data_IF_874330136402
#
_entry.id   IF_874330136402
#
_cell.length_a   1.000
_cell.length_b   1.000
_cell.length_c   1.000
_cell.angle_alpha   90.00
_cell.angle_beta   90.00
_cell.angle_gamma   90.00
#
_symmetry.space_group_name_H-M   'P 1'
#
loop_
_entity.id
_entity.type
_entity.pdbx_description
1 polymer ?
#
# COMPACT_ATOMS: atom_id res chain seq x y z
N UNK A 1 1.71 -3.94 -24.05
CA UNK A 1 2.33 -3.16 -22.69
C UNK A 1 1.50 -1.96 -22.72
N UNK A 2 0.97 -0.88 -21.83
CA UNK A 2 1.00 0.21 -21.93
C UNK A 2 2.35 1.45 -22.16
N UNK A 3 2.11 2.53 -22.44
CA UNK A 3 3.41 3.47 -22.87
C UNK A 3 3.97 3.57 -21.80
N UNK A 4 5.73 3.58 -21.95
CA UNK A 4 6.21 4.34 -20.75
C UNK A 4 6.98 4.95 -20.66
N UNK A 5 7.17 6.28 -19.97
CA UNK A 5 8.25 7.46 -20.14
C UNK A 5 9.84 6.81 -19.66
N UNK A 6 10.08 5.68 -19.45
CA UNK A 6 11.69 4.87 -19.32
C UNK A 6 11.77 4.04 -20.59
N UNK A 7 12.82 4.24 -20.50
CA UNK A 7 13.83 3.23 -21.75
C UNK A 7 14.33 2.11 -21.41
N UNK A 8 14.02 0.90 -21.69
CA UNK A 8 13.99 -0.38 -21.08
C UNK A 8 15.51 -0.75 -21.79
N UNK A 9 16.59 -1.37 -21.26
CA UNK A 9 17.29 -1.94 -21.41
C UNK A 9 16.83 -3.29 -23.19
N UNK A 10 17.74 -3.26 -23.48
CA UNK A 10 17.64 -4.53 -24.86
C UNK A 10 17.37 -5.31 -23.93
N UNK A 11 16.18 -6.34 -24.85
CA UNK A 11 16.22 -7.53 -24.13
C UNK A 11 15.65 -7.48 -22.58
N UNK A 12 15.33 -6.63 -21.75
CA UNK A 12 14.78 -6.91 -20.74
C UNK A 12 13.35 -7.27 -20.44
N UNK A 13 12.48 -7.29 -21.46
CA UNK A 13 11.17 -7.97 -21.56
C UNK A 13 11.30 -9.43 -21.89
N UNK A 14 12.51 -10.13 -22.34
CA UNK A 14 13.17 -11.89 -22.30
C UNK A 14 13.03 -12.23 -21.14
N UNK A 15 11.85 -13.71 -21.20
CA UNK A 15 12.14 -14.49 -20.07
C UNK A 15 13.54 -15.20 -19.84
N UNK A 16 13.72 -14.87 -18.62
CA UNK A 16 14.83 -15.53 -17.93
C UNK A 16 15.13 -16.60 -17.37
N UNK A 17 15.86 -17.04 -16.47
CA UNK A 17 16.14 -17.83 -15.14
C UNK A 17 16.93 -17.40 -14.47
N UNK A 18 17.06 -17.10 -13.18
CA UNK A 18 17.44 -16.60 -12.52
C UNK A 18 17.85 -16.87 -10.88
N UNK A 19 18.39 -17.62 -10.29
CA UNK A 19 17.91 -18.71 -9.13
C UNK A 19 17.47 -19.02 -9.20
N UNK A 20 17.12 -19.94 -9.77
CA UNK A 20 16.29 -20.90 -10.28
C UNK A 20 14.87 -21.02 -10.29
N UNK A 21 14.52 -19.45 -10.75
CA UNK A 21 13.10 -19.25 -10.76
C UNK A 21 13.01 -18.36 -12.14
N UNK A 22 12.04 -18.76 -12.54
CA UNK A 22 11.59 -18.60 -14.23
C UNK A 22 11.06 -17.22 -14.38
N UNK A 23 11.34 -16.17 -14.57
CA UNK A 23 11.14 -14.62 -14.69
C UNK A 23 10.38 -14.96 -16.05
N UNK A 24 8.76 -14.45 -16.00
CA UNK A 24 8.51 -14.84 -17.30
C UNK A 24 8.17 -13.15 -17.94
N UNK A 25 8.27 -13.01 -18.74
CA UNK A 25 7.79 -11.61 -19.69
C UNK A 25 6.58 -11.31 -19.57
N UNK A 26 5.83 -11.12 -18.69
CA UNK A 26 4.34 -10.61 -17.88
C UNK A 26 4.80 -10.16 -16.27
N UNK A 27 5.60 -10.95 -15.84
CA UNK A 27 6.62 -10.45 -14.57
C UNK A 27 7.33 -8.92 -14.69
N UNK A 28 8.26 -9.30 -15.78
CA UNK A 28 8.72 -7.91 -16.20
C UNK A 28 8.02 -6.97 -17.19
N UNK A 29 6.99 -7.00 -17.76
CA UNK A 29 5.80 -6.42 -18.03
C UNK A 29 5.13 -5.61 -17.02
N UNK A 30 5.24 -5.97 -15.25
CA UNK A 30 4.85 -5.28 -13.92
C UNK A 30 6.22 -4.32 -13.52
N UNK A 31 7.39 -5.23 -13.57
CA UNK A 31 8.38 -4.31 -13.01
C UNK A 31 9.24 -3.39 -14.00
N UNK A 32 8.34 -3.43 -15.24
CA UNK A 32 8.65 -2.19 -16.07
C UNK A 32 7.98 -0.53 -15.63
N UNK A 33 6.41 -1.61 -15.28
CA UNK A 33 5.75 -0.14 -14.96
C UNK A 33 6.46 0.60 -13.37
N UNK A 34 6.48 -0.69 -12.72
CA UNK A 34 6.91 -0.04 -11.70
C UNK A 34 8.07 0.63 -11.48
N UNK A 35 9.09 0.38 -12.67
CA UNK A 35 10.40 1.10 -12.70
C UNK A 35 10.11 2.25 -13.29
N UNK A 36 8.74 2.56 -13.92
CA UNK A 36 8.80 3.95 -15.13
C UNK A 36 7.82 4.92 -13.48
N UNK A 37 6.98 4.20 -12.62
CA UNK A 37 6.36 4.75 -11.42
C UNK A 37 7.80 5.52 -10.48
N UNK A 38 8.68 4.51 -10.06
CA UNK A 38 9.64 4.66 -9.44
C UNK A 38 10.77 5.93 -10.32
N UNK A 39 10.42 6.34 -11.29
CA UNK A 39 11.38 7.32 -11.90
C UNK A 39 10.57 8.58 -11.59
N UNK A 40 9.57 8.50 -12.04
CA UNK A 40 8.68 9.42 -12.01
C UNK A 40 8.84 10.12 -10.27
N UNK A 41 8.22 9.11 -9.23
CA UNK A 41 8.58 9.51 -7.90
C UNK A 41 9.73 10.33 -7.97
N UNK A 42 11.00 9.46 -8.65
CA UNK A 42 12.19 10.04 -8.01
C UNK A 42 12.44 11.68 -8.66
N UNK A 43 12.22 12.03 -9.64
CA UNK A 43 11.56 13.18 -10.24
C UNK A 43 11.07 13.83 -9.19
N UNK A 44 10.01 13.67 -8.58
CA UNK A 44 9.18 14.77 -7.52
C UNK A 44 10.26 14.85 -6.27
N UNK A 45 10.58 13.65 -5.57
CA UNK A 45 11.40 13.96 -4.59
C UNK A 45 12.86 14.77 -4.62
N UNK A 46 13.68 14.63 -5.62
CA UNK A 46 14.48 15.45 -6.61
C UNK A 46 14.36 16.76 -6.50
N UNK A 47 13.24 16.90 -6.88
CA UNK A 47 12.64 18.44 -7.24
C UNK A 47 12.35 19.09 -6.14
N UNK A 48 11.94 18.65 -5.04
CA UNK A 48 11.85 19.08 -3.32
C UNK A 48 12.61 18.43 -2.51
N UNK A 49 13.85 18.21 -3.41
CA UNK A 49 14.74 17.64 -1.70
C UNK A 49 14.28 16.38 -0.96
N UNK A 50 13.07 15.87 -1.66
CA UNK A 50 12.94 14.83 -0.48
C UNK A 50 13.59 13.94 0.39
N UNK A 51 13.75 13.45 1.37
CA UNK A 51 14.49 12.16 1.27
C UNK A 51 13.73 10.47 1.49
N UNK A 52 14.43 9.09 0.62
CA UNK A 52 13.55 8.34 0.72
C UNK A 52 14.59 7.43 0.52
N UNK A 53 14.47 5.74 1.29
CA UNK A 53 15.13 4.69 0.93
C UNK A 53 14.26 3.83 0.43
N UNK A 54 14.84 2.37 -0.50
CA UNK A 54 14.29 1.43 -0.69
C UNK A 54 14.28 0.69 0.62
N UNK A 55 13.08 -0.18 0.67
CA UNK A 55 12.49 -1.02 1.90
C UNK A 55 12.39 -2.26 1.65
N UNK A 56 11.96 -3.28 2.76
CA UNK A 56 11.76 -4.46 2.55
C UNK A 56 12.55 -5.06 0.86
N UNK A 57 11.71 -5.87 0.82
CA UNK A 57 11.72 -6.76 -0.86
C UNK A 57 12.97 -6.36 -1.54
N UNK A 58 12.23 -4.63 -1.89
CA UNK A 58 12.99 -4.21 -2.48
C UNK A 58 14.31 -3.62 -2.40
N UNK A 59 14.60 -3.33 -1.08
CA UNK A 59 16.16 -3.14 -0.60
C UNK A 59 16.69 -4.13 -0.59
N UNK A 60 16.41 -5.83 -0.06
CA UNK A 60 16.98 -6.59 -0.28
C UNK A 60 17.31 -7.39 -1.62
N UNK A 61 16.40 -7.17 -2.96
CA UNK A 61 16.92 -7.33 -4.09
C UNK A 61 17.71 -6.71 -4.39
N UNK A 62 17.73 -4.99 -4.23
CA UNK A 62 18.99 -4.42 -4.27
C UNK A 62 20.80 -4.65 -3.99
N UNK A 63 20.60 -5.25 -3.12
CA UNK A 63 21.89 -5.71 -2.68
C UNK A 63 21.93 -7.02 -3.25
N UNK A 64 21.05 -7.92 -2.94
CA UNK A 64 21.49 -9.24 -3.17
C UNK A 64 21.34 -10.04 -4.84
N UNK A 65 20.22 -9.18 -5.06
CA UNK A 65 19.84 -9.38 -6.56
C UNK A 65 21.07 -8.73 -7.43
N UNK A 66 20.88 -7.37 -7.01
CA UNK A 66 21.14 -6.28 -8.12
C UNK A 66 19.96 -5.45 -8.87
N UNK A 67 18.51 -5.72 -8.54
CA UNK A 67 17.78 -5.44 -8.81
C UNK A 67 16.48 -6.43 -8.13
N UNK A 68 15.23 -6.51 -8.81
CA UNK A 68 14.79 -7.05 -8.19
C UNK A 68 15.01 -8.83 -7.33
N UNK A 69 13.78 -9.23 -6.53
CA UNK A 69 14.28 -10.44 -6.29
C UNK A 69 13.29 -11.09 -7.32
N UNK A 70 13.65 -12.19 -8.03
CA UNK A 70 12.99 -12.95 -9.04
C UNK A 70 11.53 -13.35 -9.31
N UNK A 71 11.26 -13.80 -8.00
CA UNK A 71 10.03 -14.12 -7.39
C UNK A 71 8.74 -13.39 -7.14
N UNK A 72 9.79 -12.05 -6.73
CA UNK A 72 8.93 -10.53 -6.05
C UNK A 72 8.28 -9.66 -7.07
N UNK A 73 7.32 -9.28 -6.93
CA UNK A 73 6.77 -8.39 -8.00
C UNK A 73 5.92 -6.90 -7.33
N UNK A 74 6.42 -6.70 -6.53
CA UNK A 74 6.50 -5.25 -6.22
C UNK A 74 7.77 -4.20 -5.76
N UNK A 75 7.61 -3.23 -5.19
CA UNK A 75 8.46 -2.23 -4.76
C UNK A 75 8.24 -0.85 -4.10
N UNK A 76 8.98 -1.03 -2.91
CA UNK A 76 8.47 -0.80 -1.45
C UNK A 76 9.60 0.41 -1.21
N UNK A 77 9.34 2.03 -1.20
CA UNK A 77 10.02 2.80 -0.56
C UNK A 77 9.25 3.11 1.00
N UNK A 78 10.27 3.36 1.48
CA UNK A 78 10.41 4.18 2.51
C UNK A 78 10.78 6.10 2.53
N UNK A 79 10.06 6.56 3.37
CA UNK A 79 10.19 7.39 4.34
C UNK A 79 10.10 8.19 5.23
N UNK A 80 10.83 9.26 5.97
CA UNK A 80 10.28 10.07 6.87
C UNK A 80 9.19 10.38 7.41
N UNK A 81 7.88 10.40 7.89
CA UNK A 81 6.98 10.95 7.91
C UNK A 81 6.97 12.70 7.26
N UNK A 82 7.56 13.38 7.99
CA UNK A 82 8.01 14.59 6.92
C UNK A 82 8.05 15.00 5.63
N UNK A 83 8.89 13.92 5.27
CA UNK A 83 9.22 13.90 3.84
C UNK A 83 8.32 13.40 3.23
N UNK A 84 7.47 12.47 4.05
CA UNK A 84 6.15 11.89 3.60
C UNK A 84 4.93 12.58 3.39
N UNK A 85 4.61 13.50 4.31
CA UNK A 85 3.19 14.47 4.15
C UNK A 85 4.08 15.34 3.52
N UNK A 86 5.19 15.84 3.18
CA UNK A 86 5.53 17.23 2.15
C UNK A 86 5.31 16.74 0.69
N UNK A 87 5.42 15.29 0.58
CA UNK A 87 5.21 14.64 -1.11
C UNK A 87 3.43 14.80 -1.03
N UNK A 88 2.50 14.61 0.04
CA UNK A 88 1.75 14.48 0.14
C UNK A 88 0.98 15.95 -0.23
N UNK A 89 1.64 16.80 0.05
CA UNK A 89 1.10 17.99 -0.14
C UNK A 89 1.57 18.37 -1.52
N UNK A 90 2.26 18.35 -2.39
CA UNK A 90 2.60 18.42 -3.50
C UNK A 90 2.24 17.61 -4.78
N UNK A 91 2.24 16.02 -4.66
CA UNK A 91 2.18 15.28 -4.92
C UNK A 91 0.76 14.93 -6.02
N UNK A 92 -0.46 16.07 -6.19
CA UNK A 92 -1.70 16.44 -6.48
C UNK A 92 -1.44 17.76 -7.73
N UNK A 93 -0.64 18.43 -7.39
CA UNK A 93 -0.14 19.30 -8.52
C UNK A 93 1.01 18.58 -9.60
N UNK A 94 1.66 17.76 -8.97
CA UNK A 94 2.62 17.26 -9.70
C UNK A 94 2.67 15.94 -10.29
N UNK A 95 2.03 14.89 -9.54
CA UNK A 95 1.60 13.80 -10.82
C UNK A 95 0.74 14.13 -11.77
N UNK A 96 0.97 13.57 -12.94
CA UNK A 96 0.10 14.06 -13.98
C UNK A 96 -0.26 12.68 -14.23
N UNK A 97 -1.56 12.13 -15.35
CA UNK A 97 -1.68 10.92 -15.97
C UNK A 97 -0.62 10.53 -16.77
N UNK A 98 -0.61 9.45 -16.91
CA UNK A 98 -1.00 7.99 -16.41
C UNK A 98 -0.56 8.10 -14.56
N UNK A 99 0.14 8.69 -13.87
CA UNK A 99 0.34 8.61 -12.61
C UNK A 99 -0.49 9.13 -11.21
N UNK A 100 -0.95 8.24 -10.25
CA UNK A 100 -2.18 8.84 -9.72
C UNK A 100 -1.36 8.33 -8.59
N UNK A 101 -1.43 9.87 -7.49
CA UNK A 101 -0.73 9.15 -5.87
C UNK A 101 -2.44 9.15 -5.78
N UNK A 102 -2.09 8.01 -4.92
CA UNK A 102 -3.05 7.51 -4.20
C UNK A 102 -2.95 7.14 -2.67
N UNK A 103 -3.94 8.15 -1.83
CA UNK A 103 -4.12 8.00 -0.64
C UNK A 103 -5.58 7.81 -0.14
N UNK A 104 -6.16 7.84 1.20
CA UNK A 104 -7.29 8.01 1.80
C UNK A 104 -8.04 9.39 1.00
N UNK A 105 -7.48 10.55 1.27
CA UNK A 105 -7.84 11.85 0.84
C UNK A 105 -8.05 12.24 -0.88
N UNK A 106 -6.72 11.71 -1.58
CA UNK A 106 -7.00 11.57 -3.10
C UNK A 106 -8.17 10.51 -3.52
N UNK A 107 -8.20 9.42 -2.84
CA UNK A 107 -8.73 8.55 -3.47
C UNK A 107 -9.60 7.66 -2.36
N UNK A 108 -10.83 8.00 -1.88
CA UNK A 108 -11.42 7.34 -0.91
C UNK A 108 -12.15 6.05 -0.77
N UNK A 109 -11.97 5.40 -0.18
CA UNK A 109 -11.90 3.79 0.04
C UNK A 109 -10.80 3.12 -0.30
N UNK A 110 -9.70 3.61 -0.66
CA UNK A 110 -8.35 2.73 -0.22
C UNK A 110 -8.07 2.51 0.67
N UNK A 111 -7.94 3.83 2.33
CA UNK A 111 -8.03 3.87 3.27
C UNK A 111 -6.38 2.64 3.46
N UNK A 112 -5.33 3.50 3.25
CA UNK A 112 -4.31 2.60 3.67
C UNK A 112 -3.37 3.57 4.65
N UNK A 113 -2.46 3.07 5.72
CA UNK A 113 -1.98 4.24 6.21
C UNK A 113 -0.61 4.52 5.50
N UNK A 114 -0.42 4.20 4.30
CA UNK A 114 0.94 4.74 3.00
C UNK A 114 0.17 5.06 2.07
N UNK A 115 1.12 5.81 1.29
CA UNK A 115 0.71 5.86 -0.02
C UNK A 115 0.89 5.00 -1.08
N UNK A 116 0.41 4.78 -2.28
CA UNK A 116 0.76 3.86 -3.44
C UNK A 116 0.69 5.19 -4.44
N UNK A 117 1.99 5.11 -5.56
CA UNK A 117 2.07 5.98 -6.84
C UNK A 117 1.51 4.59 -7.93
N UNK A 118 0.54 5.18 -8.79
CA UNK A 118 -0.22 4.43 -9.40
C UNK A 118 -0.14 4.42 -11.10
N UNK A 119 0.03 3.75 -11.74
CA UNK A 119 -0.29 3.73 -13.60
C UNK A 119 -1.52 3.76 -13.72
N UNK A 120 -2.58 4.60 -14.12
CA UNK A 120 -3.86 4.68 -14.01
C UNK A 120 -3.90 4.07 -15.45
N UNK A 121 -3.48 3.65 -16.42
CA UNK A 121 -3.57 3.13 -17.64
C UNK A 121 -3.86 1.68 -17.53
N UNK A 122 -3.49 1.19 -16.09
CA UNK A 122 -3.09 -0.52 -15.71
C UNK A 122 -4.10 -0.84 -14.74
N UNK A 123 -4.24 -2.33 -14.69
CA UNK A 123 -4.96 -2.79 -13.56
C UNK A 123 -3.89 -3.75 -12.64
N UNK A 124 -3.72 -3.51 -11.80
CA UNK A 124 -3.11 -4.40 -10.80
C UNK A 124 -3.65 -4.92 -9.36
N UNK A 125 -4.83 -6.28 -9.50
CA UNK A 125 -5.22 -6.66 -8.65
C UNK A 125 -4.63 -8.21 -8.59
N UNK A 126 -4.62 -8.07 -7.24
CA UNK A 126 -3.42 -9.93 -6.52
C UNK A 126 -5.01 -10.58 -6.75
N UNK A 127 -4.44 -12.17 -7.56
CA UNK A 127 -5.65 -12.60 -7.50
C UNK A 127 -6.11 -13.06 -7.05
N UNK A 128 -5.67 -13.64 -5.69
CA UNK A 128 -6.81 -14.04 -4.72
C UNK A 128 -7.82 -12.90 -3.79
N UNK A 129 -7.58 -11.69 -4.11
CA UNK A 129 -8.30 -10.18 -4.01
C UNK A 129 -9.32 -9.87 -5.35
N UNK A 130 -8.80 -10.80 -6.50
CA UNK A 130 -9.79 -10.13 -7.43
C UNK A 130 -11.45 -9.94 -6.94
N UNK A 131 -11.83 -10.93 -6.24
CA UNK A 131 -13.52 -11.26 -6.27
C UNK A 131 -13.81 -10.49 -5.58
N UNK A 132 -12.93 -9.29 -4.26
CA UNK A 132 -13.06 -8.35 -3.58
C UNK A 132 -13.27 -7.19 -4.05
N UNK A 133 -12.14 -6.69 -4.63
CA UNK A 133 -11.70 -5.31 -5.24
C UNK A 133 -12.00 -5.23 -6.56
N UNK A 134 -12.56 -6.02 -7.13
CA UNK A 134 -12.56 -6.09 -8.60
C UNK A 134 -13.93 -4.71 -9.10
N UNK A 135 -14.85 -4.47 -7.85
CA UNK A 135 -16.06 -4.01 -8.16
C UNK A 135 -15.75 -2.23 -7.35
N UNK A 136 -14.46 -2.33 -6.38
CA UNK A 136 -14.24 -1.03 -5.98
C UNK A 136 -13.90 -0.04 -7.18
N UNK A 137 -13.98 1.78 -6.79
CA UNK A 137 -14.48 2.11 -7.62
C UNK A 137 -13.01 3.21 -7.60
N UNK A 138 -12.17 2.66 -6.41
CA UNK A 138 -10.83 3.21 -6.33
C UNK A 138 -9.83 3.00 -7.36
N UNK A 139 -8.84 4.00 -7.77
CA UNK A 139 -8.21 3.40 -8.55
C UNK A 139 -7.21 2.03 -8.24
N UNK A 140 -6.74 1.16 -9.29
CA UNK A 140 -6.90 -0.14 -9.30
C UNK A 140 -5.10 -0.44 -10.30
N UNK A 141 -4.40 1.00 -10.72
CA UNK A 141 -3.38 0.55 -11.57
C UNK A 141 -2.60 -0.69 -10.40
N UNK A 142 -1.62 -0.88 -11.41
CA UNK A 142 -0.15 -1.08 -10.94
C UNK A 142 0.57 -0.07 -10.23
N UNK A 143 1.28 -0.37 -8.94
CA UNK A 143 1.82 0.35 -8.54
C UNK A 143 3.10 -0.06 -7.64
N UNK A 144 3.67 1.17 -6.47
CA UNK A 144 4.99 1.07 -6.02
C UNK A 144 4.34 1.58 -4.57
N UNK A 145 4.19 1.57 -3.81
CA UNK A 145 4.32 1.34 -2.16
C UNK A 145 5.03 2.50 -1.56
N UNK A 146 4.88 3.55 -0.85
CA UNK A 146 5.37 4.23 -0.12
C UNK A 146 5.08 4.38 1.19
N UNK A 147 5.57 3.94 2.30
CA UNK A 147 5.69 3.73 3.75
C UNK A 147 6.56 4.87 3.83
N UNK A 148 5.41 5.56 5.35
CA UNK A 148 5.66 6.44 6.25
C UNK A 148 6.17 6.20 7.00
N UNK A 149 7.86 6.28 7.82
CA UNK A 149 8.38 5.67 8.89
C UNK A 149 7.98 7.12 9.75
N UNK A 150 7.25 6.62 10.96
CA UNK A 150 6.87 7.70 11.99
C UNK A 150 7.69 7.07 13.37
N UNK A 151 7.97 8.21 14.24
CA UNK A 151 8.39 8.06 15.33
C UNK A 151 8.19 7.35 16.39
N UNK A 152 9.21 6.33 17.01
CA UNK A 152 8.83 5.43 17.93
C UNK A 152 9.48 5.97 19.18
N UNK A 153 8.53 5.88 20.34
CA UNK A 153 9.32 6.12 21.38
C UNK A 153 10.05 5.00 22.25
N UNK A 154 11.41 5.49 23.02
CA UNK A 154 12.18 4.74 23.72
C UNK A 154 11.80 3.98 24.58
N UNK A 155 10.77 3.41 24.81
CA UNK A 155 10.07 2.93 26.01
C UNK A 155 9.37 1.79 25.44
N UNK A 156 9.97 0.11 25.63
CA UNK A 156 8.95 -0.57 25.34
C UNK A 156 7.86 -0.99 26.10
N UNK A 157 6.97 -0.69 26.91
CA UNK A 157 6.12 -0.47 27.71
C UNK A 157 5.06 0.03 26.89
N UNK A 158 5.56 1.91 26.57
CA UNK A 158 4.50 2.52 25.31
C UNK A 158 4.72 2.37 24.21
N UNK A 159 5.21 1.72 23.80
CA UNK A 159 5.60 1.20 22.07
C UNK A 159 4.36 -0.13 21.99
N UNK A 160 4.50 -0.89 23.40
CA UNK A 160 3.73 -2.13 23.49
C UNK A 160 2.02 -2.05 23.21
N UNK A 161 2.12 -0.46 24.08
CA UNK A 161 0.69 -0.07 24.27
C UNK A 161 0.17 0.87 22.90
N UNK A 162 1.24 1.50 22.32
CA UNK A 162 0.57 1.93 21.37
C UNK A 162 0.32 1.26 20.02
N UNK A 163 1.16 0.10 20.02
CA UNK A 163 1.15 -1.13 19.10
C UNK A 163 -0.17 -1.69 19.25
N UNK A 164 -0.42 -2.31 20.31
CA UNK A 164 -1.92 -2.85 20.98
C UNK A 164 -2.81 -1.88 20.06
N UNK A 165 -3.16 -0.29 20.80
CA UNK A 165 -3.88 0.06 20.32
C UNK A 165 -4.23 0.45 18.63
N UNK A 166 -3.52 0.23 18.23
CA UNK A 166 -3.03 0.74 16.55
C UNK A 166 -3.76 -0.52 15.58
N UNK A 167 -3.39 -1.55 16.09
CA UNK A 167 -3.84 -2.96 15.21
C UNK A 167 -5.18 -2.81 15.53
N UNK A 168 -5.79 -2.82 17.18
CA UNK A 168 -7.50 -2.94 17.01
C UNK A 168 -7.85 -2.17 15.95
N UNK A 169 -7.20 -0.60 16.20
CA UNK A 169 -7.93 0.40 15.08
C UNK A 169 -7.88 -0.08 13.71
N UNK A 170 -6.38 -0.71 13.19
CA UNK A 170 -6.48 -1.00 12.48
C UNK A 170 -7.69 -2.31 11.66
N UNK A 171 -7.70 -3.15 12.65
CA UNK A 171 -8.55 -4.21 12.51
C UNK A 171 -9.64 -3.97 12.37
N UNK A 172 -10.20 -2.99 13.10
CA UNK A 172 -11.79 -2.35 13.26
C UNK A 172 -11.69 -1.89 12.26
N UNK A 173 -10.79 -0.44 11.16
CA UNK A 173 -11.41 0.30 10.52
C UNK A 173 -11.33 -1.12 9.00
N UNK A 174 -10.62 -2.03 8.83
CA UNK A 174 -10.63 -2.66 7.61
C UNK A 174 -11.93 -3.65 7.62
N UNK A 175 -12.64 -4.33 8.88
CA UNK A 175 -13.72 -4.68 8.68
C UNK A 175 -14.44 -4.07 8.90
N UNK A 176 -14.69 -2.45 9.00
CA UNK A 176 -15.53 -2.05 7.95
C UNK A 176 -15.90 -1.74 6.79
N UNK A 177 -14.38 -1.14 6.19
CA UNK A 177 -14.05 -1.40 5.00
C UNK A 177 -14.94 -2.47 4.14
N UNK A 178 -14.05 -3.71 4.54
CA UNK A 178 -14.54 -4.94 4.25
C UNK A 178 -16.53 -5.26 4.19
N UNK A 179 -17.13 -4.83 4.69
CA UNK A 179 -18.51 -5.05 5.12
C UNK A 179 -19.00 -4.48 3.83
N UNK A 180 -18.68 -3.38 2.69
CA UNK A 180 -19.07 -2.88 2.02
C UNK A 180 -18.98 -3.55 0.52
N UNK A 181 -18.30 -4.99 0.93
CA UNK A 181 -17.97 -5.77 -0.12
C UNK A 181 -19.36 -6.22 -0.22
N UNK A 182 -19.83 -6.55 -1.54
CA UNK A 182 -20.82 -7.34 -2.51
C UNK A 182 -20.97 -8.74 -2.16
N UNK A 183 -20.04 -9.06 -1.52
CA UNK A 183 -19.41 -11.10 -0.83
C UNK A 183 -20.36 -10.88 0.38
N UNK A 184 -20.68 -9.80 1.17
CA UNK A 184 -21.61 -10.00 2.45
C UNK A 184 -22.47 -10.96 2.31
N UNK A 185 -23.15 -10.63 1.10
CA UNK A 185 -24.21 -11.71 1.25
C UNK A 185 -24.23 -13.14 0.46
N UNK A 186 -22.64 -13.44 0.07
CA UNK A 186 -22.51 -14.72 -0.35
C UNK A 186 -22.11 -15.68 0.76
N UNK A 187 -23.11 -16.88 1.27
CA UNK A 187 -23.08 -17.80 1.90
C UNK A 187 -21.01 -18.30 1.45
N UNK A 188 -20.66 -18.72 2.67
CA UNK A 188 -18.99 -19.56 1.92
C UNK A 188 -19.61 -20.78 2.56
N UNK A 189 -18.79 -21.56 2.21
CA UNK A 189 -18.83 -23.50 2.29
C UNK A 189 -17.47 -23.56 2.75
N UNK A 190 -17.83 -24.38 3.92
CA UNK A 190 -16.73 -24.55 4.46
C UNK A 190 -15.93 -26.12 4.00
N UNK A 191 -15.10 -26.45 4.74
CA UNK A 191 -14.12 -27.85 3.98
C UNK A 191 -15.05 -29.26 4.09
N UNK A 192 -16.28 -29.34 5.12
CA UNK A 192 -17.39 -30.11 5.11
C UNK A 192 -18.72 -29.81 4.33
N UNK A 193 -18.53 -29.08 2.71
CA UNK A 193 -19.54 -28.39 2.23
C UNK A 193 -20.73 -27.84 2.69
N UNK A 194 -20.91 -27.30 4.50
CA UNK A 194 -21.90 -26.86 4.79
C UNK A 194 -21.75 -25.30 4.68
N UNK A 195 -23.15 -24.55 4.15
CA UNK A 195 -23.36 -23.07 3.68
C UNK A 195 -23.42 -22.40 4.75
N UNK A 196 -22.48 -21.62 4.86
CA UNK A 196 -22.79 -20.40 6.11
C UNK A 196 -23.18 -19.44 5.88
N UNK A 197 -23.72 -18.27 6.75
CA UNK A 197 -24.28 -17.27 6.18
C UNK A 197 -23.78 -16.10 7.20
N UNK A 198 -23.22 -14.92 6.93
CA UNK A 198 -22.97 -14.06 8.26
C UNK A 198 -23.60 -12.84 8.28
N UNK A 199 -24.50 -12.96 8.97
CA UNK A 199 -25.28 -12.14 9.38
C UNK A 199 -25.09 -11.23 9.84
N UNK A 200 -24.01 -10.78 10.92
CA UNK A 200 -23.33 -9.73 11.44
C UNK A 200 -22.82 -9.30 9.81
N UNK A 201 -21.98 -9.41 8.99
CA UNK A 201 -21.61 -9.04 8.10
C UNK A 201 -22.40 -7.87 7.42
N UNK A 202 -23.66 -8.65 7.13
CA UNK A 202 -24.57 -7.83 6.40
C UNK A 202 -25.48 -6.89 7.31
N UNK A 203 -25.64 -7.07 8.25
CA UNK A 203 -26.18 -5.42 9.58
C UNK A 203 -25.02 -4.56 9.39
N UNK A 204 -24.11 -5.33 9.00
CA UNK A 204 -23.06 -4.00 8.99
C UNK A 204 -22.51 -3.30 8.26
N UNK A 205 -23.17 -3.71 6.63
CA UNK A 205 -23.42 -3.60 5.72
C UNK A 205 -24.73 -2.84 5.34
N UNK A 206 -25.63 -2.85 5.99
CA UNK A 206 -26.79 -1.75 5.79
C UNK A 206 -26.53 -0.78 6.82
N UNK A 207 -25.79 -0.82 8.01
CA UNK A 207 -25.74 -0.29 9.01
C UNK A 207 -24.63 1.21 8.30
N UNK A 208 -23.30 0.47 7.36
CA UNK A 208 -22.77 1.32 6.54
C UNK A 208 -23.07 2.25 5.85
N UNK A 209 -24.04 1.55 4.43
CA UNK A 209 -24.72 1.90 3.47
C UNK A 209 -25.84 3.44 4.37
N UNK A 210 -26.40 3.34 5.14
CA UNK A 210 -26.49 4.35 6.12
C UNK A 210 -25.91 5.25 6.99
N UNK A 211 -25.01 4.93 7.56
CA UNK A 211 -23.75 5.86 7.68
C UNK A 211 -22.68 5.93 6.94
N UNK A 212 -23.07 6.92 5.50
CA UNK A 212 -21.66 7.05 4.59
C UNK A 212 -20.66 7.29 5.56
N UNK A 213 -19.65 6.61 4.75
CA UNK A 213 -18.00 6.74 5.26
C UNK A 213 -18.02 6.38 6.71
N UNK A 214 -18.52 5.33 7.76
CA UNK A 214 -18.47 5.08 8.89
C UNK A 214 -16.91 4.56 9.52
N UNK A 215 -16.37 4.14 8.64
CA UNK A 215 -14.91 3.57 9.01
C UNK A 215 -14.46 4.83 9.12
N UNK A 216 -14.45 6.11 7.93
CA UNK A 216 -13.26 7.16 8.22
C UNK A 216 -12.81 7.75 9.89
N UNK A 217 -13.83 8.03 10.50
CA UNK A 217 -13.19 8.22 11.78
C UNK A 217 -12.53 7.04 12.81
N UNK A 218 -12.83 6.04 12.66
CA UNK A 218 -11.90 5.12 12.94
C UNK A 218 -10.47 4.98 12.11
N UNK A 219 -10.23 5.22 11.12
CA UNK A 219 -9.12 5.60 9.94
C UNK A 219 -8.54 6.76 10.95
N UNK A 220 -8.92 7.65 10.99
CA UNK A 220 -8.34 8.90 11.57
C UNK A 220 -7.75 9.01 13.09
N UNK A 221 -8.54 8.21 13.82
CA UNK A 221 -7.77 7.21 14.97
C UNK A 221 -6.74 6.38 15.38
N UNK A 222 -6.85 5.66 13.92
CA UNK A 222 -5.37 4.70 13.40
C UNK A 222 -4.32 5.98 13.12
N UNK A 223 -4.82 6.43 12.50
CA UNK A 223 -3.67 7.62 11.86
C UNK A 223 -3.09 8.55 13.06
N UNK A 224 -4.02 9.01 13.48
CA UNK A 224 -3.70 9.65 14.99
C UNK A 224 -2.73 8.85 15.99
N UNK A 225 -3.04 7.63 15.92
CA UNK A 225 -2.57 6.89 16.47
C UNK A 225 -0.77 6.59 16.57
N UNK A 226 -0.66 6.16 14.82
CA UNK A 226 0.60 5.87 14.29
C UNK A 226 1.61 7.19 14.51
N UNK A 227 1.02 8.23 14.45
CA UNK A 227 2.01 9.29 13.99
C UNK A 227 2.27 10.44 15.74
N UNK A 228 1.65 9.41 16.87
CA UNK A 228 1.35 10.05 17.54
C UNK A 228 2.34 10.97 18.32
N UNK A 229 3.67 10.01 17.89
CA UNK A 229 5.14 11.16 18.48
C UNK A 229 6.00 11.62 17.59
N UNK A 230 5.51 11.64 16.38
CA UNK A 230 6.18 12.25 15.44
C UNK A 230 6.79 13.93 15.77
N UNK A 231 5.73 14.37 16.42
CA UNK A 231 6.28 15.80 17.49
C UNK A 231 7.79 15.76 17.96
N UNK A 232 8.41 14.47 18.72
CA UNK A 232 9.60 14.27 19.25
C UNK A 232 10.33 14.71 18.73
N UNK A 233 11.21 15.83 18.46
CA UNK A 233 12.38 16.10 17.43
C UNK A 233 13.80 14.99 17.96
N UNK A 234 13.69 14.82 19.24
CA UNK A 234 15.14 13.68 19.78
C UNK A 234 14.99 12.44 19.78
N UNK A 235 13.72 11.93 18.95
CA UNK A 235 14.00 10.07 19.00
C UNK A 235 14.91 9.80 18.03
N UNK A 236 15.10 8.67 18.69
CA UNK A 236 16.32 7.68 17.83
C UNK A 236 15.59 6.48 16.77
N UNK A 237 14.62 6.66 17.18
CA UNK A 237 14.07 5.15 16.34
C UNK A 237 12.53 5.67 15.49
N UNK A 238 12.89 4.97 14.08
CA UNK A 238 11.44 5.43 13.64
C UNK A 238 10.96 3.79 13.00
N UNK A 239 10.07 3.73 12.28
CA UNK A 239 9.18 2.60 11.90
C UNK A 239 8.24 2.50 10.71
N UNK A 240 8.11 1.50 10.42
CA UNK A 240 6.25 1.59 9.40
C UNK A 240 5.62 1.14 10.48
N UNK A 241 4.66 2.03 11.07
CA UNK A 241 3.63 1.90 11.99
C UNK A 241 2.37 1.56 11.31
N UNK A 242 2.30 1.64 9.52
CA UNK A 242 0.92 1.31 8.97
C UNK A 242 0.68 -0.42 8.99
N UNK A 243 1.62 -0.96 9.01
CA UNK A 243 1.74 -1.99 9.27
C UNK A 243 2.26 -3.29 10.03
N UNK A 244 1.45 -4.85 10.66
CA UNK A 244 2.15 -5.57 11.84
C UNK A 244 3.44 -5.18 12.21
N UNK A 245 4.05 -5.04 13.24
CA UNK A 245 5.47 -5.16 13.70
C UNK A 245 5.89 -6.17 13.32
N UNK A 246 6.79 -7.14 12.58
CA UNK A 246 7.62 -8.25 12.68
C UNK A 246 8.40 -7.92 13.66
N UNK A 247 8.32 -9.02 14.78
CA UNK A 247 9.12 -8.91 15.61
C UNK A 247 10.26 -9.91 15.34
#
# INVERSE_FOLDING_TARGET
MVDLNIELPKGFLEEEVRCGYTVTRKMKEVWAVELDLLKEFKRVCNKYDLKYCADGGTLLGAIRHQGFIPWDDDLDIAMLRKDFEKLNEVAPAEFKKPYFWQTEETDKGSARGHAQLRNSDTTGIIKNEYEHQRNNNFNQGIFIDIFPFDTVIDSEEKLAEQDLKRMKLLTKYRETLDSDDFFCFKPWIDESGKRHFNLKKVLRHFKHKLLKDSYVPIYNQFINEITKYDTIDDSKYVADLCMPLSL
#
